data_IF_385175568837
#
_entry.id   IF_385175568837
#
_cell.length_a   1.000
_cell.length_b   1.000
_cell.length_c   1.000
_cell.angle_alpha   90.00
_cell.angle_beta   90.00
_cell.angle_gamma   90.00
#
_symmetry.space_group_name_H-M   'P 1'
#
loop_
_entity.id
_entity.type
_entity.pdbx_description
1 polymer ?
#
# COMPACT_ATOMS: atom_id res chain seq x y z
N UNK A 1 -0.10 0.92 16.26
CA UNK A 1 -0.49 1.52 14.88
C UNK A 1 -1.86 1.10 14.88
N UNK A 2 -2.98 1.64 15.30
CA UNK A 2 -4.60 1.29 14.62
C UNK A 2 -4.73 1.00 13.33
N UNK A 3 -5.11 0.08 13.04
CA UNK A 3 -6.10 -0.26 11.50
C UNK A 3 -7.20 0.30 11.27
N UNK A 4 -7.02 1.04 10.39
CA UNK A 4 -8.24 1.55 9.94
C UNK A 4 -9.30 0.32 9.33
N UNK A 5 -10.39 0.18 9.46
CA UNK A 5 -11.34 -0.57 8.20
C UNK A 5 -11.07 -0.60 7.18
N UNK A 6 -10.80 1.13 6.66
CA UNK A 6 -10.72 1.50 5.11
C UNK A 6 -8.88 1.40 4.83
N UNK A 7 -8.02 0.89 5.75
CA UNK A 7 -6.77 0.56 5.22
C UNK A 7 -6.82 -0.78 4.33
N UNK A 8 -6.64 -0.85 2.86
CA UNK A 8 -6.00 -2.19 2.40
C UNK A 8 -5.21 -3.06 2.56
N UNK A 9 -5.50 -4.11 2.39
CA UNK A 9 -4.37 -4.97 2.94
C UNK A 9 -4.09 -6.30 2.11
N UNK A 10 -3.45 -6.85 1.18
CA UNK A 10 -2.76 -7.63 0.34
C UNK A 10 -1.76 -8.53 1.27
N UNK A 11 -2.05 -9.51 0.87
CA UNK A 11 -0.92 -10.77 1.37
C UNK A 11 -0.30 -11.43 -0.62
N UNK A 12 0.79 -11.54 -0.68
CA UNK A 12 1.68 -12.07 -1.19
C UNK A 12 2.86 -12.98 -0.77
N UNK A 13 2.40 -14.02 -2.13
CA UNK A 13 3.95 -15.32 -1.59
C UNK A 13 4.66 -15.18 -2.34
N UNK A 14 5.74 -15.86 -1.80
CA UNK A 14 7.31 -15.66 -2.45
C UNK A 14 7.55 -15.90 -3.87
N UNK A 15 6.41 -16.25 -4.72
CA UNK A 15 6.46 -16.31 -5.81
C UNK A 15 5.78 -14.35 -6.65
N UNK A 16 5.65 -13.88 -5.74
CA UNK A 16 4.95 -12.80 -5.97
C UNK A 16 3.49 -12.56 -6.08
N UNK A 17 2.59 -13.75 -6.16
CA UNK A 17 1.30 -14.21 -6.06
C UNK A 17 0.20 -13.14 -5.40
N UNK A 18 -1.03 -12.47 -5.23
CA UNK A 18 -1.68 -12.23 -4.35
C UNK A 18 -2.47 -13.14 -3.83
N UNK A 19 -2.27 -13.60 -2.76
CA UNK A 19 -3.01 -15.08 -2.22
C UNK A 19 -4.06 -14.52 -0.92
N UNK A 20 -4.07 -13.54 -0.47
CA UNK A 20 -5.62 -12.67 0.27
C UNK A 20 -5.40 -11.04 0.19
N UNK A 21 -6.71 -10.64 0.17
CA UNK A 21 -6.49 -9.17 0.33
C UNK A 21 -7.97 -9.03 1.19
N UNK A 22 -8.17 -8.27 1.84
CA UNK A 22 -9.05 -7.47 2.56
C UNK A 22 -10.58 -7.05 1.01
N UNK A 23 -11.54 -6.23 2.47
CA UNK A 23 -12.38 -5.57 1.49
C UNK A 23 -12.00 -4.31 0.80
N UNK A 24 -11.05 -3.88 1.88
CA UNK A 24 -11.09 -2.49 1.82
C UNK A 24 -9.36 -2.20 0.27
N UNK A 25 -8.83 -3.42 0.16
CA UNK A 25 -8.46 -3.44 -0.59
C UNK A 25 -8.91 -3.79 -2.29
N UNK A 26 -9.83 -4.07 -1.91
CA UNK A 26 -10.99 -4.57 -3.42
C UNK A 26 -11.62 -3.51 -3.51
N UNK A 27 -11.76 -3.08 -2.56
CA UNK A 27 -12.57 -1.24 -3.24
C UNK A 27 -11.37 -0.48 -3.57
N UNK A 28 -10.00 -0.30 -3.06
CA UNK A 28 -8.62 0.46 -3.81
C UNK A 28 -8.72 0.11 -4.81
N UNK A 29 -8.53 -1.03 -5.86
CA UNK A 29 -8.32 -1.73 -6.81
C UNK A 29 -9.67 -1.83 -7.82
N UNK A 30 -10.80 -1.62 -6.97
CA UNK A 30 -11.70 -1.69 -8.08
C UNK A 30 -11.96 -3.65 -8.18
N UNK A 31 -11.60 -4.68 -8.04
CA UNK A 31 -11.77 -5.94 -8.47
C UNK A 31 -12.05 -6.49 -7.09
N UNK A 32 -12.79 -7.52 -7.51
CA UNK A 32 -13.28 -8.77 -6.35
C UNK A 32 -11.99 -9.38 -6.27
N UNK A 33 -12.09 -10.14 -5.06
CA UNK A 33 -11.04 -11.03 -4.99
C UNK A 33 -10.14 -12.91 -5.86
N UNK A 34 -11.81 -12.87 -6.25
CA UNK A 34 -11.62 -13.83 -7.05
C UNK A 34 -10.83 -13.78 -8.48
N UNK A 35 -10.94 -12.62 -9.00
CA UNK A 35 -10.46 -12.06 -9.84
C UNK A 35 -8.78 -11.47 -9.62
N UNK A 36 -8.34 -11.70 -8.64
CA UNK A 36 -6.93 -11.58 -8.19
C UNK A 36 -5.98 -12.13 -7.97
N UNK A 37 -6.83 -13.32 -6.82
CA UNK A 37 -6.38 -14.27 -5.73
C UNK A 37 -5.09 -15.29 -7.18
N UNK A 38 -3.89 -15.48 -6.75
CA UNK A 38 -3.18 -16.14 -7.92
C UNK A 38 -2.25 -15.79 -8.69
N UNK A 39 -2.79 -14.25 -9.34
CA UNK A 39 -2.39 -13.04 -10.11
C UNK A 39 -0.85 -12.63 -9.32
N UNK A 40 0.19 -12.60 -10.73
CA UNK A 40 1.58 -11.56 -10.08
C UNK A 40 0.82 -10.26 -9.66
N UNK A 41 1.45 -9.76 -8.55
CA UNK A 41 1.20 -8.64 -8.31
C UNK A 41 1.39 -7.02 -8.74
N UNK A 42 2.08 -7.32 -10.04
CA UNK A 42 2.30 -6.18 -10.99
C UNK A 42 1.23 -6.34 -12.25
N UNK A 43 0.96 -7.43 -12.93
CA UNK A 43 -0.86 -7.38 -13.08
C UNK A 43 -1.98 -7.08 -12.89
N UNK A 44 -1.95 -6.33 -11.31
CA UNK A 44 -2.98 -6.40 -10.61
C UNK A 44 -2.82 -4.85 -10.41
N UNK A 45 -1.71 -4.40 -9.61
CA UNK A 45 -1.68 -2.97 -9.11
C UNK A 45 -0.35 -1.98 -10.29
N UNK A 46 0.21 -2.27 -10.71
CA UNK A 46 1.38 -2.07 -11.86
C UNK A 46 1.56 -0.88 -11.04
N UNK A 47 2.69 -0.92 -9.98
CA UNK A 47 3.08 0.00 -9.49
C UNK A 47 4.55 -0.53 -9.45
N UNK A 48 6.03 -0.37 -9.84
CA UNK A 48 6.62 -0.90 -9.43
C UNK A 48 7.72 -0.90 -8.13
N UNK A 49 7.69 0.68 -8.15
CA UNK A 49 7.88 1.14 -6.87
C UNK A 49 7.39 0.86 -5.54
N UNK A 50 6.18 0.35 -5.60
CA UNK A 50 5.85 -0.97 -4.47
C UNK A 50 6.42 -2.35 -4.65
N UNK A 51 6.73 -2.82 -6.02
CA UNK A 51 7.01 -4.05 -6.27
C UNK A 51 8.58 -4.48 -5.85
N UNK A 52 9.43 -3.19 -6.24
CA UNK A 52 10.84 -3.09 -5.75
C UNK A 52 11.01 -3.13 -4.19
N UNK A 53 9.97 -2.73 -3.41
CA UNK A 53 10.25 -2.69 -1.85
C UNK A 53 9.75 -3.75 -1.99
N UNK A 54 8.54 -4.79 -2.16
CA UNK A 54 8.18 -6.10 -2.07
C UNK A 54 9.23 -6.92 -2.17
N UNK A 55 9.92 -6.96 -3.48
CA UNK A 55 11.07 -7.80 -3.74
C UNK A 55 12.62 -7.20 -2.87
N UNK A 56 12.61 -6.19 -2.45
CA UNK A 56 13.66 -6.18 -1.22
C UNK A 56 13.58 -6.33 0.00
N UNK A 57 11.84 -6.54 0.41
CA UNK A 57 11.35 -7.48 1.71
C UNK A 57 11.36 -9.23 1.78
N UNK A 58 11.13 -9.15 0.72
CA UNK A 58 11.60 -10.45 0.76
C UNK A 58 12.42 -11.24 0.54
N UNK A 59 13.79 -10.47 0.14
CA UNK A 59 14.85 -10.88 0.00
C UNK A 59 15.38 -10.72 1.09
N UNK A 60 14.92 -10.00 2.06
CA UNK A 60 15.78 -9.71 3.03
C UNK A 60 15.19 -10.26 4.73
N UNK A 61 14.00 -10.93 4.27
CA UNK A 61 13.00 -11.07 5.34
C UNK A 61 12.94 -9.91 6.74
N UNK A 62 13.00 -8.78 6.22
CA UNK A 62 13.39 -7.46 7.15
C UNK A 62 12.02 -6.53 6.87
N UNK A 63 11.49 -5.99 7.61
CA UNK A 63 10.84 -4.96 7.39
C UNK A 63 12.00 -3.90 6.71
N UNK A 64 11.95 -2.80 5.53
CA UNK A 64 12.72 -1.76 5.56
C UNK A 64 11.34 -0.46 6.09
N UNK A 65 12.28 1.21 6.14
CA UNK A 65 11.78 1.70 6.88
C UNK A 65 12.07 2.86 4.82
N UNK A 66 10.73 2.83 4.47
CA UNK A 66 10.70 3.76 3.20
C UNK A 66 10.62 4.73 3.75
N UNK A 67 11.25 6.06 2.57
CA UNK A 67 11.18 7.30 3.18
C UNK A 67 9.51 7.90 3.43
N UNK A 68 9.11 8.37 4.05
CA UNK A 68 7.84 9.40 3.75
C UNK A 68 7.31 9.90 2.80
N UNK A 69 8.27 10.97 2.37
CA UNK A 69 8.52 10.72 0.68
C UNK A 69 8.00 10.04 -0.42
N UNK A 70 8.27 8.88 -0.47
CA UNK A 70 8.31 7.47 -1.46
C UNK A 70 7.48 6.76 -1.01
N UNK A 71 6.38 6.64 -0.06
CA UNK A 71 5.53 5.90 0.45
C UNK A 71 4.09 6.10 0.20
N UNK A 72 4.23 7.19 -0.58
CA UNK A 72 2.97 7.68 -0.68
C UNK A 72 2.50 7.14 -2.20
N UNK A 73 1.77 6.90 -2.57
CA UNK A 73 0.85 6.75 -4.17
C UNK A 73 -0.42 7.31 -3.82
N UNK A 74 -0.78 7.87 -5.28
CA UNK A 74 -2.01 8.32 -5.54
C UNK A 74 -3.11 7.20 -6.58
N UNK A 75 -4.13 6.94 -6.49
CA UNK A 75 -5.16 6.15 -7.31
C UNK A 75 -6.33 7.13 -7.49
N UNK A 76 -6.14 7.44 -8.75
CA UNK A 76 -7.81 7.76 -8.88
C UNK A 76 -8.64 6.81 -9.06
N UNK A 77 -9.96 6.88 -9.11
CA UNK A 77 -10.90 6.38 -9.25
C UNK A 77 -12.27 7.13 -9.03
N UNK A 78 -13.00 7.06 -9.96
CA UNK A 78 -14.25 7.51 -10.60
C UNK A 78 -14.37 9.17 -10.62
N UNK A 79 -13.20 9.54 -10.32
CA UNK A 79 -12.86 11.02 -10.36
C UNK A 79 -12.71 11.94 -9.07
N UNK A 80 -12.18 10.71 -7.99
CA UNK A 80 -11.66 11.13 -6.96
C UNK A 80 -10.40 10.95 -7.16
N UNK A 81 -9.22 11.56 -6.30
CA UNK A 81 -8.20 11.49 -6.32
C UNK A 81 -7.83 10.81 -4.53
N UNK A 82 -7.38 9.37 -4.51
CA UNK A 82 -7.21 8.91 -2.67
C UNK A 82 -5.55 9.28 -3.04
N UNK A 83 -5.08 9.11 -1.95
CA UNK A 83 -4.03 9.55 -1.45
C UNK A 83 -3.61 7.94 0.17
N UNK A 84 -2.54 6.73 -0.44
CA UNK A 84 -2.46 5.70 0.26
C UNK A 84 -1.07 6.07 0.56
N UNK A 85 -0.98 5.77 1.83
CA UNK A 85 0.68 5.66 2.54
C UNK A 85 0.84 3.52 2.60
N UNK A 86 2.01 3.22 1.93
CA UNK A 86 2.36 2.07 1.81
C UNK A 86 3.46 1.56 2.34
N UNK A 87 3.38 0.34 3.26
CA UNK A 87 4.02 -0.06 4.33
C UNK A 87 4.36 -1.67 3.65
N UNK A 88 5.38 -2.68 3.82
CA UNK A 88 5.74 -3.87 3.73
C UNK A 88 6.02 -4.54 4.75
N UNK A 89 5.75 -5.55 4.93
CA UNK A 89 6.06 -6.20 6.20
C UNK A 89 5.81 -7.72 5.86
N UNK A 90 7.13 -8.22 6.17
CA UNK A 90 7.79 -10.18 5.85
C UNK A 90 6.76 -10.97 6.76
N UNK A 91 5.89 -11.52 5.81
CA UNK A 91 5.37 -12.85 6.80
C UNK A 91 6.40 -13.96 7.03
N UNK A 92 6.86 -14.47 8.20
CA UNK A 92 7.40 -15.09 8.85
C UNK A 92 6.49 -16.36 9.39
N UNK A 93 7.36 -17.78 9.23
CA UNK A 93 6.36 -19.25 10.33
C UNK A 93 7.12 -19.17 10.69
N UNK A 94 6.68 -19.93 12.24
CA UNK A 94 6.98 -20.19 13.40
C UNK A 94 8.82 -20.43 13.16
N UNK A 95 9.00 -21.14 12.65
CA UNK A 95 10.55 -21.28 12.43
C UNK A 95 11.88 -20.58 11.19
N UNK A 96 11.18 -19.28 11.35
CA UNK A 96 11.54 -18.39 10.68
C UNK A 96 11.44 -18.48 9.01
N UNK A 97 11.11 -19.68 8.68
CA UNK A 97 11.16 -19.21 6.78
C UNK A 97 10.10 -18.10 6.43
N UNK A 98 9.99 -17.39 5.63
CA UNK A 98 9.49 -16.40 5.29
C UNK A 98 8.63 -17.06 4.00
N UNK A 99 7.36 -16.95 4.23
CA UNK A 99 5.98 -17.23 3.97
C UNK A 99 5.69 -15.92 2.61
N UNK A 100 6.01 -15.25 2.91
CA UNK A 100 5.58 -13.99 1.73
C UNK A 100 5.86 -12.55 2.63
N UNK A 101 4.70 -11.79 1.86
CA UNK A 101 4.76 -10.23 2.76
C UNK A 101 3.44 -9.52 2.95
N UNK A 102 2.96 -9.02 3.64
CA UNK A 102 1.89 -7.89 3.64
C UNK A 102 2.39 -6.89 3.26
N UNK A 103 1.38 -6.40 2.42
CA UNK A 103 1.48 -5.03 1.95
C UNK A 103 0.11 -4.63 2.43
N UNK A 104 0.18 -3.53 3.00
CA UNK A 104 -0.75 -2.57 3.96
C UNK A 104 -0.82 -0.71 3.07
N UNK A 105 -2.01 -0.68 2.51
CA UNK A 105 -2.16 0.44 1.70
C UNK A 105 -2.90 1.34 2.80
N UNK A 106 -2.42 2.64 3.35
CA UNK A 106 -2.79 3.50 4.70
C UNK A 106 -3.72 4.42 4.07
N UNK A 107 -5.23 4.65 4.19
CA UNK A 107 -5.65 5.83 2.95
C UNK A 107 -5.10 7.09 4.17
N UNK A 108 -4.42 7.99 3.52
CA UNK A 108 -3.94 9.30 4.22
C UNK A 108 -4.42 10.59 3.43
N UNK A 109 -5.65 10.39 2.34
CA UNK A 109 -6.37 11.72 1.83
C UNK A 109 -6.66 12.68 2.37
N UNK A 110 -7.34 12.51 3.91
CA UNK A 110 -7.69 13.62 4.81
C UNK A 110 -6.76 14.21 5.23
N UNK A 111 -5.87 13.97 5.38
CA UNK A 111 -4.09 14.03 5.80
C UNK A 111 -3.53 14.95 4.91
N UNK A 112 -3.30 14.54 3.43
CA UNK A 112 -2.92 15.11 2.78
C UNK A 112 -4.03 16.65 2.48
N UNK A 113 -5.02 16.46 2.28
CA UNK A 113 -5.92 17.81 2.47
C UNK A 113 -5.88 18.96 3.50
N UNK A 114 -5.71 18.43 4.41
CA UNK A 114 -5.33 19.29 5.01
C UNK A 114 -3.77 19.56 5.16
N UNK A 115 -3.14 19.04 4.76
CA UNK A 115 -1.20 20.04 4.81
C UNK A 115 -1.54 20.72 3.19
N UNK A 116 -2.15 20.39 2.63
CA UNK A 116 -2.55 21.31 1.38
C UNK A 116 -3.06 22.39 2.18
N UNK A 117 -4.72 22.48 2.52
CA UNK A 117 -4.85 23.88 2.96
C UNK A 117 -4.52 24.39 3.83
N UNK A 118 -3.69 23.92 4.62
CA UNK A 118 -2.35 24.84 5.65
C UNK A 118 -1.51 25.18 5.07
N UNK A 119 -1.14 24.57 3.75
CA UNK A 119 0.02 25.27 3.07
C UNK A 119 -0.42 26.56 2.06
N UNK A 120 -1.56 26.61 1.91
CA UNK A 120 -2.17 27.64 1.44
C UNK A 120 -2.57 28.80 1.96
N UNK A 121 -3.24 28.62 3.27
CA UNK A 121 -3.41 29.52 4.35
C UNK A 121 -1.78 30.63 4.75
N UNK A 122 -1.26 29.60 5.11
CA UNK A 122 0.28 30.17 5.28
C UNK A 122 0.75 30.69 3.94
N UNK A 123 0.96 30.58 2.77
CA UNK A 123 1.04 31.43 1.72
C UNK A 123 0.30 32.54 1.42
N UNK A 124 -1.16 32.68 1.55
CA UNK A 124 -2.19 33.71 1.56
C UNK A 124 -1.36 34.77 2.79
N UNK A 125 -1.66 34.22 3.71
CA UNK A 125 -1.17 35.36 5.01
C UNK A 125 0.12 35.85 4.63
N UNK A 126 1.04 35.54 4.28
CA UNK A 126 2.11 36.06 3.92
C UNK A 126 2.50 36.78 3.11
N UNK A 127 1.80 37.22 2.20
CA UNK A 127 1.57 38.22 1.55
C UNK A 127 0.43 39.20 1.91
#
# INVERSE_FOLDING_TARGET
MLRSIDDGLFVVDSDYKIVNMNPAAQQIIGKNTENVIGLHFLEILKRDEIFASIKKTMESGKTHNIDELQNVISIDKDGQTSYYQFSILPVLEKQGQLLGVVLLLKNVTRLKELEKLKSEFVMAASH
#
